data_IF_449969102726
#
_entry.id   IF_449969102726
#
_cell.length_a   1.000
_cell.length_b   1.000
_cell.length_c   1.000
_cell.angle_alpha   90.00
_cell.angle_beta   90.00
_cell.angle_gamma   90.00
#
_symmetry.space_group_name_H-M   'P 1'
#
loop_
_entity.id
_entity.type
_entity.pdbx_description
1 polymer ?
#
# COMPACT_ATOMS: atom_id res chain seq x y z
N UNK A 1 50.09 -56.75 14.79
CA UNK A 1 48.22 -57.00 15.06
C UNK A 1 47.57 -56.01 14.40
N UNK A 2 47.55 -56.85 13.21
CA UNK A 2 46.40 -56.22 12.44
C UNK A 2 44.85 -56.41 12.40
N UNK A 3 44.31 -54.98 13.07
CA UNK A 3 43.77 -54.15 12.99
C UNK A 3 42.61 -54.64 12.33
N UNK A 4 42.06 -55.38 12.18
CA UNK A 4 41.27 -56.14 11.15
C UNK A 4 39.31 -55.69 11.80
N UNK A 5 38.83 -54.74 11.44
CA UNK A 5 37.72 -54.06 11.36
C UNK A 5 36.90 -55.34 11.27
N UNK A 6 36.30 -56.14 12.22
CA UNK A 6 35.13 -56.97 11.92
C UNK A 6 33.76 -56.32 11.97
N UNK A 7 32.53 -56.82 10.94
CA UNK A 7 31.37 -56.49 10.89
C UNK A 7 30.88 -56.44 11.99
N UNK A 8 31.16 -57.26 13.44
CA UNK A 8 30.70 -57.22 14.57
C UNK A 8 30.83 -55.73 15.39
N UNK A 9 32.02 -54.98 15.06
CA UNK A 9 32.60 -54.21 15.93
C UNK A 9 31.82 -52.53 15.43
N UNK A 10 31.65 -52.78 14.32
CA UNK A 10 31.01 -51.88 13.63
C UNK A 10 29.34 -51.68 13.82
N UNK A 11 28.69 -52.83 14.20
CA UNK A 11 27.47 -53.07 14.40
C UNK A 11 27.33 -52.44 15.81
N UNK A 12 28.50 -53.03 16.90
CA UNK A 12 28.25 -52.93 18.52
C UNK A 12 28.76 -51.01 18.70
N UNK A 13 29.09 -50.54 17.77
CA UNK A 13 29.31 -48.92 17.63
C UNK A 13 28.13 -48.34 17.10
N UNK A 14 27.52 -48.88 16.49
CA UNK A 14 25.99 -48.52 15.79
C UNK A 14 24.73 -48.81 17.03
N UNK A 15 25.19 -49.79 17.96
CA UNK A 15 23.79 -49.91 18.41
C UNK A 15 24.14 -49.16 19.94
N UNK A 16 25.27 -48.84 19.86
CA UNK A 16 25.40 -48.10 21.63
C UNK A 16 25.28 -46.40 21.32
N UNK A 17 25.89 -46.05 20.09
CA UNK A 17 26.00 -44.67 19.91
C UNK A 17 24.77 -44.22 18.95
N UNK A 18 23.84 -44.66 18.72
CA UNK A 18 22.77 -44.39 17.40
C UNK A 18 22.26 -43.67 18.28
N UNK A 19 21.46 -43.05 19.24
CA UNK A 19 21.11 -41.96 20.01
C UNK A 19 21.76 -40.52 19.58
N UNK A 20 23.24 -41.19 19.98
CA UNK A 20 24.20 -39.41 20.27
C UNK A 20 23.88 -39.42 18.71
N UNK A 21 24.31 -40.05 17.37
CA UNK A 21 24.13 -39.96 16.36
C UNK A 21 23.32 -39.26 15.78
N UNK A 22 21.42 -39.93 16.38
CA UNK A 22 20.37 -38.90 15.79
C UNK A 22 20.04 -37.43 16.87
N UNK A 23 20.67 -37.18 17.81
CA UNK A 23 20.83 -35.80 18.80
C UNK A 23 21.95 -34.98 17.63
N UNK A 24 22.67 -35.76 16.98
CA UNK A 24 23.46 -34.66 16.42
C UNK A 24 22.93 -34.21 15.07
N UNK A 25 22.58 -35.58 14.29
CA UNK A 25 21.45 -34.90 13.11
C UNK A 25 20.31 -33.99 13.38
N UNK A 26 19.70 -34.27 14.54
CA UNK A 26 18.74 -33.08 14.89
C UNK A 26 19.51 -31.76 15.12
N UNK A 27 20.16 -31.70 16.02
CA UNK A 27 21.10 -30.69 16.19
C UNK A 27 21.62 -29.63 14.91
N UNK A 28 22.43 -30.51 13.88
CA UNK A 28 22.50 -30.29 12.58
C UNK A 28 21.58 -30.00 12.01
N UNK A 29 20.20 -30.40 11.85
CA UNK A 29 18.64 -29.75 11.37
C UNK A 29 18.45 -28.50 12.02
N UNK A 30 18.43 -28.54 13.25
CA UNK A 30 18.19 -27.11 13.73
C UNK A 30 19.35 -25.80 13.24
N UNK A 31 20.16 -26.32 13.31
CA UNK A 31 21.51 -25.15 12.79
C UNK A 31 21.41 -24.99 11.57
N UNK A 32 20.82 -25.96 10.47
CA UNK A 32 20.55 -25.79 9.07
C UNK A 32 19.20 -24.65 9.07
N UNK A 33 18.40 -25.18 9.57
CA UNK A 33 16.73 -24.07 9.99
C UNK A 33 17.35 -22.93 10.24
N UNK A 34 18.12 -22.97 11.30
CA UNK A 34 18.95 -21.29 12.06
C UNK A 34 19.36 -20.45 11.15
N UNK A 35 20.67 -21.32 10.28
CA UNK A 35 20.91 -20.66 9.71
C UNK A 35 20.12 -20.31 7.81
N UNK A 36 19.04 -21.27 7.86
CA UNK A 36 18.16 -20.75 6.31
C UNK A 36 17.14 -19.68 6.78
N UNK A 37 16.81 -19.60 8.47
CA UNK A 37 15.87 -18.44 9.11
C UNK A 37 16.45 -16.84 9.14
N UNK A 38 17.72 -17.22 9.76
CA UNK A 38 18.31 -16.02 9.88
C UNK A 38 19.41 -15.31 8.85
N UNK A 39 19.41 -16.30 7.66
CA UNK A 39 20.05 -15.33 6.06
C UNK A 39 19.42 -15.51 5.02
N UNK A 40 18.21 -15.89 5.02
CA UNK A 40 16.84 -15.85 4.33
C UNK A 40 16.87 -14.25 4.09
N UNK A 41 17.21 -13.83 2.74
CA UNK A 41 16.88 -12.51 2.53
C UNK A 41 15.06 -12.01 2.69
N UNK A 42 14.55 -11.67 4.24
CA UNK A 42 13.58 -11.35 4.19
C UNK A 42 13.12 -9.88 3.43
N UNK A 43 11.79 -9.83 2.71
CA UNK A 43 11.32 -8.24 2.35
C UNK A 43 11.75 -7.57 3.38
N UNK A 44 12.51 -5.91 2.83
CA UNK A 44 11.72 -4.94 3.83
C UNK A 44 10.88 -4.52 3.87
N UNK A 45 10.71 -3.51 4.99
CA UNK A 45 9.47 -3.09 4.85
C UNK A 45 8.65 -2.23 3.58
N UNK A 46 10.09 -1.75 2.76
CA UNK A 46 9.75 -1.19 1.63
C UNK A 46 9.29 -2.49 0.80
N UNK A 47 9.65 -3.40 0.87
CA UNK A 47 9.67 -4.36 -0.36
C UNK A 47 8.14 -5.80 0.16
N UNK A 48 7.15 -5.19 0.78
CA UNK A 48 6.01 -5.72 1.14
C UNK A 48 5.29 -5.16 0.91
N UNK A 49 3.82 -5.15 0.19
CA UNK A 49 3.10 -4.43 -0.37
C UNK A 49 1.31 -4.90 1.05
N UNK A 50 1.56 -3.86 1.90
CA UNK A 50 0.24 -4.16 2.68
C UNK A 50 -1.24 -3.07 2.34
N UNK A 51 -2.26 -4.21 2.46
CA UNK A 51 -3.55 -4.14 1.98
C UNK A 51 -4.58 -4.16 2.91
N UNK A 52 -4.91 -2.96 3.69
CA UNK A 52 -5.81 -2.56 4.77
C UNK A 52 -7.52 -2.74 3.81
N UNK A 53 -8.21 -4.07 4.43
CA UNK A 53 -10.05 -4.12 4.23
C UNK A 53 -10.65 -3.50 5.53
N UNK A 54 -11.17 -2.74 5.50
CA UNK A 54 -11.89 -1.82 6.70
C UNK A 54 -13.25 -3.07 6.77
N UNK A 55 -14.05 -2.99 7.81
CA UNK A 55 -15.13 -3.44 8.23
C UNK A 55 -15.86 -3.60 7.36
N UNK A 56 -16.65 -4.32 7.10
CA UNK A 56 -18.11 -4.17 5.60
C UNK A 56 -17.55 -3.93 4.69
N UNK A 57 -16.22 -4.02 4.28
CA UNK A 57 -15.38 -4.47 3.00
C UNK A 57 -14.95 -5.69 2.62
N UNK A 58 -15.16 -6.00 1.68
CA UNK A 58 -14.75 -7.77 1.09
C UNK A 58 -14.01 -7.68 -0.17
N UNK A 59 -12.28 -7.88 -0.54
CA UNK A 59 -12.36 -8.30 -1.18
C UNK A 59 -12.56 -10.00 -1.85
N UNK A 60 -12.82 -9.86 -3.03
CA UNK A 60 -13.08 -11.09 -4.44
C UNK A 60 -11.77 -11.58 -4.44
N UNK A 61 -11.83 -13.16 -4.65
CA UNK A 61 -10.94 -13.85 -5.04
C UNK A 61 -10.50 -13.54 -6.00
N UNK A 62 -11.17 -12.68 -7.36
CA UNK A 62 -10.37 -12.43 -8.74
C UNK A 62 -9.79 -10.93 -8.13
N UNK A 63 -9.42 -10.45 -7.08
CA UNK A 63 -8.45 -9.06 -6.67
C UNK A 63 -6.91 -9.97 -7.32
N UNK A 64 -6.74 -11.46 -6.96
CA UNK A 64 -5.90 -11.78 -7.22
C UNK A 64 -4.81 -11.65 -6.31
N UNK A 65 -3.56 -12.53 -6.52
CA UNK A 65 -2.51 -13.21 -5.53
C UNK A 65 -0.83 -12.09 -6.11
N UNK A 66 -0.09 -11.99 -5.63
CA UNK A 66 0.87 -11.19 -5.52
C UNK A 66 1.49 -11.48 -7.16
N UNK A 67 1.58 -12.67 -6.90
CA UNK A 67 2.14 -13.46 -8.59
C UNK A 67 1.29 -13.10 -9.60
N UNK A 68 -0.10 -12.78 -9.75
CA UNK A 68 -1.01 -12.73 -10.86
C UNK A 68 -1.03 -10.67 -10.83
N UNK A 69 -1.05 -9.83 -9.69
CA UNK A 69 -0.67 -8.49 -10.02
C UNK A 69 0.46 -8.22 -10.52
N UNK A 70 1.75 -8.97 -9.87
CA UNK A 70 3.00 -8.92 -10.69
C UNK A 70 3.27 -9.18 -12.70
N UNK A 71 2.41 -10.00 -12.47
CA UNK A 71 2.29 -11.09 -14.17
C UNK A 71 1.44 -9.66 -14.92
N UNK A 72 0.10 -9.45 -14.55
CA UNK A 72 -0.56 -8.29 -14.53
C UNK A 72 -0.39 -6.77 -15.11
N UNK A 73 1.21 -6.80 -14.15
CA UNK A 73 2.22 -5.16 -14.20
C UNK A 73 1.17 -4.48 -13.34
N UNK A 74 0.58 -4.88 -12.45
CA UNK A 74 -0.11 -3.86 -11.12
C UNK A 74 0.93 -3.59 -9.92
N UNK A 75 2.14 -5.07 -10.08
CA UNK A 75 3.05 -4.24 -8.55
C UNK A 75 4.77 -4.52 -9.60
N UNK A 76 5.60 -4.16 -9.28
CA UNK A 76 6.88 -3.90 -9.86
C UNK A 76 7.62 -5.01 -9.15
N UNK A 77 8.88 -5.42 -9.90
CA UNK A 77 9.95 -6.88 -9.01
C UNK A 77 10.12 -6.69 -8.00
N UNK A 78 10.20 -4.96 -7.22
CA UNK A 78 10.48 -4.78 -6.05
C UNK A 78 9.56 -5.09 -4.60
N UNK A 79 8.07 -5.29 -4.94
CA UNK A 79 7.38 -6.32 -4.40
C UNK A 79 7.68 -7.19 -4.20
N UNK A 80 8.39 -8.07 -3.04
CA UNK A 80 8.71 -9.34 -2.91
C UNK A 80 7.50 -9.62 -1.83
N UNK A 81 6.55 -8.85 -1.48
CA UNK A 81 5.38 -9.73 -0.50
C UNK A 81 4.49 -8.98 -0.35
N UNK A 82 3.24 -9.58 -0.14
CA UNK A 82 1.88 -8.98 -0.43
C UNK A 82 1.08 -9.32 1.30
N UNK A 83 0.30 -8.37 1.92
CA UNK A 83 -0.77 -9.00 2.90
C UNK A 83 -1.77 -8.50 2.73
N UNK A 84 -2.90 -9.23 3.11
CA UNK A 84 -4.11 -8.49 2.82
C UNK A 84 -4.77 -8.41 4.69
N UNK A 85 -4.81 -7.56 5.19
CA UNK A 85 -4.82 -7.10 6.70
C UNK A 85 -7.19 -7.16 6.67
N UNK A 86 -7.38 -8.16 6.93
CA UNK A 86 -9.22 -8.07 6.99
C UNK A 86 -8.94 -7.29 8.72
N UNK A 87 -9.82 -5.88 8.58
CA UNK A 87 -10.16 -5.52 10.09
C UNK A 87 -11.31 -6.01 10.15
N UNK A 88 -11.60 -6.39 11.75
CA UNK A 88 -12.55 -6.58 12.87
C UNK A 88 -13.29 -5.42 13.31
N UNK A 89 -14.60 -5.47 13.64
CA UNK A 89 -15.50 -4.01 13.98
C UNK A 89 -14.63 -3.39 15.37
N UNK A 90 -14.17 -5.04 16.34
CA UNK A 90 -14.25 -4.60 17.41
C UNK A 90 -12.39 -4.34 17.43
N UNK A 91 -12.09 -4.53 16.92
CA UNK A 91 -10.33 -4.57 16.63
C UNK A 91 -9.73 -3.30 15.80
N UNK A 92 -10.67 -3.09 14.98
CA UNK A 92 -9.90 -2.00 13.70
C UNK A 92 -8.91 -1.09 14.40
N UNK A 93 -9.14 -0.37 15.83
CA UNK A 93 -8.66 1.00 15.80
C UNK A 93 -7.02 0.26 16.72
N UNK A 94 -7.56 -1.10 17.62
CA UNK A 94 -6.22 -1.65 18.06
C UNK A 94 -4.94 -1.59 17.10
N UNK A 95 -5.45 -2.57 15.96
CA UNK A 95 -4.51 -3.01 14.47
C UNK A 95 -4.07 -1.83 14.23
N UNK A 96 -4.87 -0.99 13.61
CA UNK A 96 -4.58 0.42 13.03
C UNK A 96 -3.21 1.12 13.51
N UNK A 97 -3.75 1.30 15.26
CA UNK A 97 -2.84 2.23 15.72
C UNK A 97 -1.56 1.29 15.97
N UNK A 98 -1.41 0.39 15.70
CA UNK A 98 -0.02 -0.85 16.26
C UNK A 98 1.01 -0.58 15.22
N UNK A 99 -0.48 -0.82 13.70
CA UNK A 99 0.68 -1.07 12.55
C UNK A 99 1.15 0.04 12.18
N UNK A 100 0.27 1.39 12.32
CA UNK A 100 0.76 3.24 11.76
C UNK A 100 1.70 3.17 12.77
N UNK A 101 1.75 3.01 13.91
CA UNK A 101 3.42 3.46 14.97
C UNK A 101 4.37 2.21 13.99
N UNK A 102 3.98 1.22 13.48
CA UNK A 102 5.44 0.47 12.77
C UNK A 102 5.09 1.11 11.55
N UNK A 103 4.80 1.91 11.15
CA UNK A 103 5.05 2.55 9.44
C UNK A 103 4.47 1.18 8.66
N UNK A 104 3.44 0.25 9.10
CA UNK A 104 2.69 -0.43 8.02
C UNK A 104 1.32 0.00 7.73
N UNK A 105 1.33 0.13 6.44
CA UNK A 105 0.25 0.25 5.41
C UNK A 105 0.37 0.89 3.96
N UNK A 106 -0.08 0.26 2.99
CA UNK A 106 0.52 1.55 1.60
C UNK A 106 -0.90 2.04 1.04
N UNK A 107 -2.50 0.87 1.54
CA UNK A 107 -3.94 1.00 0.53
C UNK A 107 -5.20 0.73 1.89
N UNK A 108 -5.46 1.16 1.89
CA UNK A 108 -6.35 0.89 2.77
C UNK A 108 -8.00 0.46 1.13
N UNK A 109 -8.95 -0.11 1.66
CA UNK A 109 -10.24 -0.33 1.21
C UNK A 109 -11.52 0.19 2.25
N UNK A 110 -11.92 1.42 1.78
CA UNK A 110 -13.00 1.44 2.95
C UNK A 110 -14.26 2.16 2.21
N UNK A 111 -15.57 1.99 3.32
CA UNK A 111 -16.75 2.35 2.66
C UNK A 111 -16.97 4.31 2.93
N UNK A 112 -17.61 4.91 1.92
CA UNK A 112 -18.09 5.98 1.85
C UNK A 112 -19.27 6.01 2.39
N UNK A 113 -19.98 4.83 1.77
CA UNK A 113 -22.08 4.85 2.40
C UNK A 113 -21.87 5.61 3.55
N UNK A 114 -22.92 6.62 3.51
CA UNK A 114 -23.17 7.54 4.90
C UNK A 114 -24.53 6.65 5.45
N UNK A 115 -24.52 6.63 7.07
CA UNK A 115 -25.30 6.20 7.75
C UNK A 115 -25.31 7.04 9.06
N UNK A 116 -26.58 7.43 9.60
CA UNK A 116 -26.63 7.71 10.84
C UNK A 116 -25.90 7.50 12.02
N UNK A 117 -24.74 8.04 12.66
CA UNK A 117 -23.90 8.20 13.85
C UNK A 117 -24.45 7.71 14.85
N UNK A 118 -25.98 7.40 15.34
CA UNK A 118 -26.66 7.64 16.32
C UNK A 118 -26.90 8.69 17.51
N UNK A 119 -25.86 9.76 16.80
CA UNK A 119 -25.76 10.70 17.63
C UNK A 119 -26.81 12.19 16.64
N UNK A 120 -27.23 13.53 17.44
CA UNK A 120 -27.51 14.31 17.13
C UNK A 120 -27.03 16.16 17.15
N UNK A 121 -27.13 16.60 16.15
CA UNK A 121 -26.80 17.94 16.30
C UNK A 121 -27.54 18.74 17.65
N UNK A 122 -26.90 20.16 17.58
CA UNK A 122 -27.93 21.11 18.61
C UNK A 122 -29.35 21.38 18.17
N UNK A 123 -29.91 21.10 16.90
CA UNK A 123 -31.26 21.06 16.63
C UNK A 123 -31.76 19.54 16.49
N UNK A 124 -31.61 18.90 17.16
CA UNK A 124 -32.02 17.39 16.80
C UNK A 124 -31.67 16.58 16.38
N UNK A 125 -31.39 16.58 14.93
CA UNK A 125 -31.16 16.37 13.29
C UNK A 125 -29.85 15.14 13.57
N UNK A 126 -30.65 14.25 13.17
CA UNK A 126 -29.32 12.67 13.11
C UNK A 126 -27.69 13.50 12.35
N UNK A 127 -26.79 13.33 12.90
CA UNK A 127 -25.25 13.54 12.87
C UNK A 127 -25.24 12.13 11.95
N UNK A 128 -24.91 12.31 10.12
CA UNK A 128 -24.18 11.21 9.22
C UNK A 128 -22.98 10.99 9.37
N UNK A 129 -22.64 9.89 9.38
CA UNK A 129 -21.22 9.62 9.21
C UNK A 129 -20.84 8.21 8.01
N UNK A 130 -19.70 8.09 7.53
CA UNK A 130 -19.47 7.01 7.24
C UNK A 130 -18.17 6.65 7.81
N UNK A 131 -17.81 5.08 7.32
CA UNK A 131 -16.84 4.59 7.86
C UNK A 131 -15.50 5.25 7.05
N UNK A 132 -15.63 5.75 6.00
CA UNK A 132 -14.08 6.71 5.35
C UNK A 132 -14.10 7.90 6.17
N UNK A 133 -15.09 8.57 6.48
CA UNK A 133 -15.13 9.67 7.63
C UNK A 133 -14.23 9.22 8.93
N UNK A 134 -15.02 8.68 9.68
CA UNK A 134 -14.34 8.29 10.72
C UNK A 134 -13.04 7.95 10.60
N UNK A 135 -12.70 6.91 10.07
CA UNK A 135 -11.41 6.45 9.27
C UNK A 135 -10.13 7.87 9.31
N UNK A 136 -11.26 8.55 8.35
CA UNK A 136 -9.91 10.18 8.04
C UNK A 136 -9.86 11.04 9.54
N UNK A 137 -10.95 11.08 9.83
CA UNK A 137 -10.82 11.59 11.33
C UNK A 137 -10.11 11.16 12.05
N UNK A 138 -9.78 10.05 12.47
CA UNK A 138 -9.24 9.10 13.18
C UNK A 138 -7.52 9.27 12.78
N UNK A 139 -6.99 8.75 11.69
CA UNK A 139 -6.11 8.42 11.27
C UNK A 139 -5.51 9.31 9.99
N UNK A 140 -6.06 10.52 9.46
CA UNK A 140 -5.68 11.57 8.53
C UNK A 140 -4.56 12.01 7.99
N UNK A 141 -3.58 11.90 9.80
CA UNK A 141 -2.25 12.01 9.68
C UNK A 141 -1.28 10.70 8.82
N UNK A 142 -2.26 9.85 8.93
CA UNK A 142 -1.65 8.75 7.91
C UNK A 142 -1.95 7.98 6.50
N UNK A 143 -3.00 9.09 6.03
CA UNK A 143 -3.40 9.45 4.88
C UNK A 143 -2.93 9.93 4.17
N UNK A 144 -2.87 9.92 2.44
CA UNK A 144 -2.18 11.33 1.80
C UNK A 144 -3.32 11.61 1.10
N UNK A 145 -3.02 13.07 0.77
CA UNK A 145 -3.82 14.24 0.43
C UNK A 145 -3.99 14.24 -1.29
N UNK A 146 -5.23 14.02 -1.36
CA UNK A 146 -5.30 14.13 -2.73
C UNK A 146 -5.22 15.12 -4.29
N UNK A 147 -5.01 16.54 -3.19
CA UNK A 147 -5.51 17.64 -3.82
C UNK A 147 -6.83 18.22 -3.54
N UNK A 148 -7.06 18.89 -4.24
CA UNK A 148 -8.06 19.96 -4.57
C UNK A 148 -8.64 21.51 -4.68
N UNK A 149 -9.46 22.13 -4.02
CA UNK A 149 -9.44 23.55 -4.54
C UNK A 149 -8.95 24.27 -3.28
N UNK A 150 -8.81 23.68 -2.43
CA UNK A 150 -7.85 24.25 -0.72
C UNK A 150 -7.00 23.62 -0.83
N UNK A 151 -6.33 24.25 0.41
CA UNK A 151 -5.01 23.87 0.61
C UNK A 151 -4.76 22.93 1.79
N UNK A 152 -3.65 22.11 1.68
CA UNK A 152 -3.33 20.81 2.92
C UNK A 152 -4.47 20.70 4.20
N UNK A 153 -5.18 20.04 4.03
CA UNK A 153 -6.27 20.33 5.29
C UNK A 153 -6.23 20.33 7.19
N UNK A 154 -4.81 19.59 6.93
CA UNK A 154 -4.51 19.17 8.11
C UNK A 154 -3.09 19.21 8.70
N UNK A 155 -3.18 21.16 8.09
CA UNK A 155 -1.73 21.60 9.02
C UNK A 155 -0.37 20.85 8.15
N UNK A 156 0.96 21.66 8.32
CA UNK A 156 1.95 20.93 7.88
C UNK A 156 2.67 20.87 9.36
N UNK A 157 2.35 19.44 9.62
CA UNK A 157 2.99 19.01 10.82
C UNK A 157 4.77 18.51 10.26
N UNK A 158 5.98 18.54 11.20
CA UNK A 158 7.36 18.63 10.47
C UNK A 158 7.59 17.08 10.00
N UNK A 159 6.95 16.28 10.49
CA UNK A 159 6.95 14.94 10.13
C UNK A 159 5.81 14.79 9.11
N UNK A 160 5.12 15.73 8.55
CA UNK A 160 4.38 15.06 7.51
C UNK A 160 4.85 16.08 6.26
N UNK A 161 6.04 15.66 5.52
CA UNK A 161 6.58 17.11 4.52
C UNK A 161 5.59 16.78 3.06
N UNK A 162 4.59 16.19 3.48
CA UNK A 162 3.57 15.97 1.87
C UNK A 162 2.30 17.02 2.09
N UNK A 163 3.13 18.38 2.24
CA UNK A 163 1.89 19.77 1.92
C UNK A 163 1.60 19.57 0.37
N UNK A 164 2.47 18.55 -0.46
CA UNK A 164 1.67 18.31 -1.79
C UNK A 164 0.78 17.28 -2.31
N UNK A 165 0.15 17.28 -2.63
CA UNK A 165 -0.90 16.19 -3.31
C UNK A 165 -0.26 15.31 -3.98
N UNK A 166 -0.52 13.72 -3.38
CA UNK A 166 0.11 12.77 -3.92
C UNK A 166 0.02 12.57 -5.55
N UNK A 167 -0.93 12.85 -6.36
CA UNK A 167 -0.80 12.80 -7.73
C UNK A 167 0.35 13.45 -8.40
N UNK A 168 0.66 14.72 -7.78
CA UNK A 168 1.65 15.44 -8.16
C UNK A 168 2.95 15.14 -7.96
N UNK A 169 3.28 14.50 -6.77
CA UNK A 169 4.01 13.87 -6.26
C UNK A 169 4.62 12.66 -7.19
N UNK A 170 3.98 11.87 -7.40
CA UNK A 170 3.89 11.25 -8.50
C UNK A 170 4.53 11.80 -9.66
N UNK A 171 3.61 12.90 -10.46
CA UNK A 171 4.22 13.18 -11.55
C UNK A 171 5.75 14.13 -11.62
N UNK A 172 6.11 14.89 -10.24
CA UNK A 172 7.24 15.17 -10.02
C UNK A 172 8.68 14.23 -10.04
N UNK A 173 8.23 13.02 -9.90
CA UNK A 173 9.41 11.86 -9.08
C UNK A 173 9.15 11.57 -10.72
N UNK A 174 8.27 11.30 -11.55
CA UNK A 174 8.59 10.68 -12.99
C UNK A 174 9.49 11.72 -13.80
N UNK A 175 9.17 13.50 -13.23
CA UNK A 175 9.77 14.23 -14.19
C UNK A 175 10.94 14.38 -13.86
N UNK A 176 11.94 13.32 -12.86
CA UNK A 176 13.36 13.06 -13.06
C UNK A 176 13.60 12.46 -13.89
N UNK A 177 12.82 11.43 -14.66
CA UNK A 177 13.70 10.51 -15.69
C UNK A 177 13.15 10.70 -17.04
N UNK A 178 12.50 11.77 -17.27
CA UNK A 178 11.65 12.05 -18.70
C UNK A 178 12.00 13.80 -19.06
N UNK A 179 12.18 14.15 -20.27
CA UNK A 179 12.03 15.51 -20.94
C UNK A 179 10.83 16.26 -20.46
N UNK A 180 11.77 17.79 -19.95
CA UNK A 180 11.01 18.77 -19.24
C UNK A 180 9.55 18.65 -20.46
N UNK A 181 8.23 18.74 -19.55
CA UNK A 181 7.01 18.83 -19.83
C UNK A 181 6.34 16.97 -20.71
N UNK A 182 6.84 16.12 -20.47
CA UNK A 182 6.96 14.90 -20.91
C UNK A 182 5.72 14.38 -20.08
N UNK A 183 5.92 14.91 -18.94
CA UNK A 183 4.55 14.20 -17.54
C UNK A 183 3.35 15.62 -17.38
N UNK A 184 3.13 16.40 -18.33
CA UNK A 184 2.38 17.27 -18.39
C UNK A 184 1.26 16.50 -18.82
N UNK A 185 -0.07 17.00 -17.77
CA UNK A 185 -1.54 16.47 -18.34
C UNK A 185 -1.27 15.04 -18.52
N UNK A 186 -1.82 14.39 -19.93
CA UNK A 186 -1.88 12.61 -20.60
C UNK A 186 -0.32 12.87 -20.28
N UNK A 187 0.86 13.65 -20.77
CA UNK A 187 1.90 13.34 -21.23
C UNK A 187 2.39 13.13 -22.81
N UNK A 188 3.50 13.08 -22.77
CA UNK A 188 4.06 13.14 -24.30
C UNK A 188 4.16 11.02 -24.34
N UNK A 189 3.52 10.43 -24.52
CA UNK A 189 3.84 8.94 -24.29
C UNK A 189 5.61 8.72 -25.35
N UNK A 190 5.92 9.16 -26.25
CA UNK A 190 6.81 9.26 -27.02
C UNK A 190 8.28 9.78 -26.39
N UNK A 191 7.95 10.37 -25.66
CA UNK A 191 9.19 10.75 -25.17
C UNK A 191 10.27 9.63 -24.07
N UNK A 192 10.83 9.37 -24.80
CA UNK A 192 12.29 8.60 -24.13
C UNK A 192 12.39 8.98 -22.66
N UNK A 193 12.77 7.89 -21.94
CA UNK A 193 13.50 7.91 -20.87
C UNK A 193 15.01 8.06 -20.99
N UNK A 194 15.26 9.34 -19.39
CA UNK A 194 16.67 9.27 -19.58
C UNK A 194 17.38 8.13 -19.10
N UNK A 195 17.58 7.25 -19.51
CA UNK A 195 18.37 5.68 -18.87
C UNK A 195 19.73 6.40 -17.96
N UNK A 196 20.16 7.17 -18.36
CA UNK A 196 21.40 7.70 -17.28
C UNK A 196 20.97 8.06 -15.72
N UNK A 197 19.75 8.48 -15.87
CA UNK A 197 19.07 9.14 -14.46
C UNK A 197 18.50 7.79 -14.39
N UNK A 198 17.65 6.70 -14.30
CA UNK A 198 17.47 5.86 -13.93
C UNK A 198 18.16 4.89 -13.80
N UNK A 199 19.39 4.76 -13.94
CA UNK A 199 20.63 3.94 -13.74
C UNK A 199 21.17 4.55 -12.05
N UNK A 200 21.45 5.67 -12.20
CA UNK A 200 21.95 6.46 -10.63
C UNK A 200 21.05 6.26 -9.90
N UNK A 201 19.68 6.34 -9.77
CA UNK A 201 19.15 6.60 -8.64
C UNK A 201 18.90 4.79 -8.51
N UNK A 202 18.79 4.09 -9.53
CA UNK A 202 18.96 2.43 -9.11
C UNK A 202 19.85 1.74 -8.48
N UNK A 203 20.76 2.15 -8.69
CA UNK A 203 22.27 1.57 -8.72
C UNK A 203 22.20 2.43 -6.79
N UNK A 204 21.87 3.70 -6.83
CA UNK A 204 21.95 3.69 -5.34
C UNK A 204 21.10 3.20 -4.50
N UNK A 205 19.65 2.89 -4.97
CA UNK A 205 18.25 2.15 -3.94
C UNK A 205 19.07 0.96 -3.78
N UNK A 206 19.99 0.40 -4.74
CA UNK A 206 20.24 -1.25 -4.26
C UNK A 206 21.15 -1.33 -3.55
N UNK A 207 22.02 -0.43 -3.07
CA UNK A 207 22.88 -0.41 -2.46
C UNK A 207 22.68 -1.23 -0.74
N UNK A 208 23.74 -2.45 -0.77
CA UNK A 208 23.13 -3.55 0.06
C UNK A 208 22.64 -4.14 0.06
N UNK A 209 21.69 -4.07 -0.97
CA UNK A 209 20.57 -5.56 -1.40
C UNK A 209 21.16 -6.29 -1.79
N UNK A 210 21.35 -7.52 -1.29
CA UNK A 210 21.79 -9.19 -1.77
C UNK A 210 20.99 -9.73 -3.01
N UNK A 211 20.30 -9.04 -3.63
CA UNK A 211 19.80 -9.86 -4.94
C UNK A 211 20.82 -9.26 -5.63
N UNK A 212 21.18 -8.30 -5.52
CA UNK A 212 22.03 -7.65 -6.97
C UNK A 212 23.83 -7.57 -6.51
N UNK A 213 24.29 -8.66 -6.13
CA UNK A 213 25.80 -8.46 -5.85
C UNK A 213 26.51 -8.78 -7.34
N UNK A 214 26.01 -9.05 -8.10
CA UNK A 214 27.51 -9.06 -9.51
C UNK A 214 26.82 -8.01 -10.23
N UNK A 215 27.45 -7.32 -11.34
CA UNK A 215 26.79 -6.52 -12.11
C UNK A 215 26.02 -7.07 -13.40
N UNK A 216 25.89 -8.63 -13.70
CA UNK A 216 25.04 -9.17 -14.85
C UNK A 216 23.50 -9.32 -13.63
N UNK A 217 23.82 -8.96 -12.35
CA UNK A 217 22.25 -9.03 -11.46
C UNK A 217 21.45 -7.71 -11.73
N UNK A 218 22.86 -6.79 -11.91
CA UNK A 218 22.72 -5.13 -11.87
C UNK A 218 21.87 -5.09 -13.01
N UNK A 219 22.76 -5.57 -14.19
CA UNK A 219 21.95 -5.14 -15.32
C UNK A 219 20.79 -6.19 -15.92
N UNK A 220 20.13 -6.77 -15.40
CA UNK A 220 19.16 -7.45 -15.05
C UNK A 220 17.58 -6.83 -14.58
N UNK A 221 18.56 -6.00 -13.30
CA UNK A 221 17.42 -5.39 -12.40
C UNK A 221 17.31 -3.93 -12.94
N UNK A 222 18.23 -3.37 -13.95
CA UNK A 222 18.26 -1.82 -14.51
C UNK A 222 17.24 -2.93 -15.57
N UNK A 223 17.13 -3.36 -16.25
CA UNK A 223 15.87 -3.88 -17.23
C UNK A 223 14.60 -3.68 -16.92
N UNK A 224 14.48 -4.03 -15.29
CA UNK A 224 13.16 -4.31 -14.75
C UNK A 224 13.15 -2.99 -14.30
N UNK A 225 13.92 -2.36 -13.66
CA UNK A 225 13.68 -0.60 -13.45
C UNK A 225 12.85 -0.13 -14.94
N UNK A 226 13.50 -0.09 -15.61
CA UNK A 226 13.42 1.08 -16.60
C UNK A 226 11.73 0.86 -17.49
N UNK A 227 11.40 -0.91 -16.69
CA UNK A 227 10.11 -1.24 -17.24
C UNK A 227 9.41 -0.56 -16.51
N UNK A 228 9.33 -1.23 -15.13
CA UNK A 228 9.04 -0.03 -13.47
C UNK A 228 8.60 1.17 -13.85
N UNK A 229 9.44 2.28 -14.42
CA UNK A 229 9.30 3.75 -14.66
C UNK A 229 8.44 3.99 -15.47
N UNK A 230 7.80 2.77 -16.74
CA UNK A 230 7.27 3.06 -17.85
C UNK A 230 5.95 2.35 -17.53
N UNK A 231 5.81 1.92 -16.50
CA UNK A 231 4.56 1.33 -16.28
C UNK A 231 4.21 2.16 -15.53
N UNK A 232 4.19 2.75 -14.39
CA UNK A 232 4.26 3.61 -13.74
C UNK A 232 3.92 5.31 -14.16
N UNK A 233 4.79 5.54 -15.45
CA UNK A 233 3.95 6.55 -15.89
C UNK A 233 2.84 6.39 -16.79
N UNK A 234 2.66 5.00 -17.38
CA UNK A 234 1.29 4.59 -17.98
C UNK A 234 0.15 4.35 -17.16
N UNK A 235 0.70 4.00 -16.14
CA UNK A 235 -0.43 4.02 -15.02
C UNK A 235 -0.68 5.24 -14.38
N UNK A 236 0.05 6.01 -14.28
CA UNK A 236 -0.36 7.52 -13.83
C UNK A 236 -1.54 8.32 -15.01
N UNK A 237 -0.34 8.55 -16.10
CA UNK A 237 -1.54 8.60 -17.37
C UNK A 237 -3.04 8.02 -17.49
N UNK A 238 -3.02 7.04 -17.16
CA UNK A 238 -4.16 6.01 -17.40
C UNK A 238 -5.40 6.56 -15.97
N UNK A 239 -4.69 6.70 -14.67
CA UNK A 239 -5.57 7.42 -13.59
C UNK A 239 -6.04 8.95 -14.00
N UNK A 240 -4.99 9.46 -14.17
CA UNK A 240 -5.39 10.86 -14.93
C UNK A 240 -6.86 10.84 -15.52
N UNK A 241 -6.78 10.32 -16.66
CA UNK A 241 -7.32 9.74 -17.69
C UNK A 241 -8.76 9.36 -17.32
N UNK A 242 -8.85 8.64 -16.15
CA UNK A 242 -10.02 7.83 -15.68
C UNK A 242 -10.62 9.17 -14.51
N UNK A 243 -10.03 10.06 -13.82
CA UNK A 243 -10.72 11.24 -13.26
C UNK A 243 -10.93 12.24 -14.25
N UNK A 244 -10.34 12.44 -15.30
CA UNK A 244 -10.86 13.34 -16.27
C UNK A 244 -12.30 12.93 -16.81
N UNK A 245 -12.34 11.58 -17.17
CA UNK A 245 -13.33 10.44 -17.71
C UNK A 245 -14.35 10.22 -16.63
N UNK A 246 -14.70 10.44 -15.88
CA UNK A 246 -15.09 10.11 -14.41
C UNK A 246 -15.19 8.62 -14.44
N UNK A 247 -14.54 7.70 -14.63
CA UNK A 247 -14.11 6.33 -14.31
C UNK A 247 -13.94 6.44 -12.71
N UNK A 248 -13.09 7.37 -12.25
CA UNK A 248 -12.59 7.02 -11.30
C UNK A 248 -13.03 8.92 -10.84
N UNK A 249 -13.19 8.98 -9.34
CA UNK A 249 -13.51 10.56 -9.03
C UNK A 249 -12.61 10.42 -7.17
N UNK A 250 -12.54 11.61 -6.68
CA UNK A 250 -11.99 11.71 -5.74
C UNK A 250 -12.95 12.05 -3.88
N UNK A 251 -13.35 11.74 -3.74
CA UNK A 251 -14.09 11.72 -2.19
C UNK A 251 -13.92 13.05 -1.13
N UNK A 252 -14.39 14.04 -1.30
CA UNK A 252 -14.39 15.32 -0.50
C UNK A 252 -14.99 14.42 0.75
N UNK A 253 -14.10 15.19 1.92
CA UNK A 253 -14.97 14.72 3.20
C UNK A 253 -14.75 16.38 3.96
N UNK A 254 -15.62 15.96 4.81
CA UNK A 254 -15.53 17.59 5.90
C UNK A 254 -14.97 16.85 7.53
N UNK A 255 -14.12 17.43 6.98
CA UNK A 255 -13.09 16.99 8.55
C UNK A 255 -13.13 17.71 9.78
N UNK A 256 -13.00 16.86 10.68
CA UNK A 256 -13.02 18.14 12.07
C UNK A 256 -11.14 18.17 12.42
N UNK A 257 -10.58 19.44 12.55
CA UNK A 257 -8.59 19.71 12.54
C UNK A 257 -8.96 20.59 13.77
N UNK A 258 -8.22 20.69 14.11
CA UNK A 258 -7.57 21.58 15.01
C UNK A 258 -7.09 23.14 14.77
N UNK A 259 -8.15 23.97 15.70
CA UNK A 259 -7.88 25.60 14.83
C UNK A 259 -6.43 25.98 15.43
N UNK A 260 -6.14 26.95 14.99
CA UNK A 260 -5.07 28.07 15.71
C UNK A 260 -5.55 29.04 16.15
N UNK A 261 -6.91 29.25 16.16
CA UNK A 261 -7.83 30.41 16.94
C UNK A 261 -8.55 29.77 17.99
N UNK A 262 -8.95 30.64 18.80
CA UNK A 262 -9.65 29.89 20.54
C UNK A 262 -11.22 30.14 19.72
N UNK A 263 -11.75 29.29 19.05
CA UNK A 263 -13.33 28.62 18.74
C UNK A 263 -14.10 28.72 19.65
N UNK A 264 -13.82 28.44 20.77
CA UNK A 264 -14.50 27.69 22.05
C UNK A 264 -14.94 28.85 22.77
N UNK A 265 -13.73 30.23 22.89
CA UNK A 265 -14.16 31.45 23.51
C UNK A 265 -13.58 31.39 24.70
N UNK A 266 -12.69 30.76 25.21
CA UNK A 266 -12.31 30.45 26.29
C UNK A 266 -11.02 31.34 27.02
N UNK A 267 -10.30 31.78 25.89
CA UNK A 267 -9.11 32.47 25.71
C UNK A 267 -7.54 31.45 25.95
N UNK A 268 -8.23 30.47 25.28
CA UNK A 268 -6.56 29.27 25.37
C UNK A 268 -7.32 28.89 24.03
N UNK A 269 -5.90 28.66 23.45
CA UNK A 269 -6.00 27.87 22.40
C UNK A 269 -5.30 27.05 22.60
N UNK A 270 -6.12 25.06 22.53
CA UNK A 270 -6.07 24.23 22.55
C UNK A 270 -6.76 23.23 21.85
N UNK A 271 -6.07 21.72 22.26
CA UNK A 271 -6.72 20.52 21.18
C UNK A 271 -8.56 20.47 21.03
N UNK A 272 -9.20 21.17 21.82
CA UNK A 272 -10.30 21.50 21.68
C UNK A 272 -11.06 22.71 20.93
N UNK A 273 -10.46 23.54 20.28
CA UNK A 273 -10.94 24.31 19.21
C UNK A 273 -10.43 23.85 18.18
N UNK A 274 -11.57 23.85 17.18
CA UNK A 274 -11.81 23.08 16.06
C UNK A 274 -12.72 23.55 15.26
N UNK A 275 -12.49 23.22 14.04
CA UNK A 275 -13.42 23.65 12.90
C UNK A 275 -13.00 22.52 11.90
N UNK A 276 -14.37 22.99 11.08
CA UNK A 276 -14.84 22.01 10.00
C UNK A 276 -13.44 22.69 8.89
N UNK A 277 -13.10 21.55 7.76
CA UNK A 277 -12.23 21.75 6.61
C UNK A 277 -12.53 20.77 5.35
N UNK A 278 -12.66 20.95 4.36
CA UNK A 278 -12.99 20.04 3.55
C UNK A 278 -11.35 19.55 3.19
N UNK A 279 -11.77 18.26 2.60
CA UNK A 279 -10.65 17.02 2.06
C UNK A 279 -11.16 16.12 1.50
N UNK A 280 -9.73 15.61 0.68
CA UNK A 280 -9.99 14.19 -0.47
C UNK A 280 -8.70 14.00 -0.02
N UNK A 281 -8.89 12.53 0.62
CA UNK A 281 -8.01 11.42 0.56
C UNK A 281 -8.45 10.07 0.06
N UNK A 282 -9.79 10.11 -0.75
CA UNK A 282 -9.75 8.51 -0.95
C UNK A 282 -9.89 9.08 -2.94
N UNK A 283 -9.55 7.84 -3.71
CA UNK A 283 -10.59 7.85 -4.62
C UNK A 283 -11.63 6.56 -4.79
N UNK A 284 -13.23 7.27 -5.01
CA UNK A 284 -14.03 6.66 -5.28
C UNK A 284 -14.23 5.48 -6.66
N UNK A 285 -14.01 4.22 -6.12
CA UNK A 285 -14.47 2.90 -6.71
C UNK A 285 -15.60 3.02 -7.80
N UNK A 286 -16.33 3.73 -6.99
CA UNK A 286 -18.15 3.22 -7.31
C UNK A 286 -18.67 3.30 -8.58
N UNK A 287 -17.79 4.01 -9.84
CA UNK A 287 -18.51 4.30 -10.82
C UNK A 287 -17.48 3.27 -11.73
N UNK A 288 -16.62 2.66 -11.31
CA UNK A 288 -15.60 2.05 -11.96
C UNK A 288 -16.58 0.70 -12.31
N UNK A 289 -16.49 0.46 -14.00
CA UNK A 289 -17.34 -0.72 -14.28
C UNK A 289 -16.64 -2.22 -14.10
N UNK A 290 -17.63 -3.11 -13.37
CA UNK A 290 -17.57 -4.25 -12.88
C UNK A 290 -16.26 -4.36 -11.32
N UNK A 291 -16.58 -2.96 -10.74
CA UNK A 291 -16.00 -2.72 -9.27
C UNK A 291 -16.14 -3.85 -8.69
N UNK A 292 -17.32 -4.14 -8.57
CA UNK A 292 -18.02 -5.43 -7.40
C UNK A 292 -17.73 -6.78 -7.41
N UNK A 293 -16.64 -7.01 -8.88
CA UNK A 293 -16.16 -8.32 -8.91
C UNK A 293 -15.06 -8.42 -8.57
N UNK A 294 -14.59 -6.98 -8.30
CA UNK A 294 -13.28 -7.23 -7.20
C UNK A 294 -13.37 -7.12 -5.79
N UNK A 295 -14.04 -6.05 -5.10
CA UNK A 295 -14.45 -5.47 -4.39
C UNK A 295 -15.72 -4.92 -4.13
N UNK A 296 -16.12 -5.56 -2.77
CA UNK A 296 -17.81 -4.97 -2.47
C UNK A 296 -17.74 -4.62 -0.97
N UNK A 297 -18.55 -3.85 -0.65
CA UNK A 297 -19.46 -3.31 0.72
C UNK A 297 -20.75 -3.82 0.40
N UNK A 298 -20.61 -4.52 2.07
CA UNK A 298 -22.09 -4.72 2.29
C UNK A 298 -22.92 -3.32 3.22
N UNK A 299 -22.15 -2.28 3.42
CA UNK A 299 -22.80 -0.86 3.81
C UNK A 299 -23.49 -0.18 2.49
N UNK A 300 -24.85 -0.74 2.61
CA UNK A 300 -25.67 -0.20 1.40
C UNK A 300 -27.17 -0.39 1.78
N UNK A 301 -28.07 0.37 0.78
CA UNK A 301 -29.31 0.61 1.29
C UNK A 301 -30.38 -0.57 1.27
N UNK A 302 -29.16 -1.68 -0.03
CA UNK A 302 -30.22 -2.67 -0.72
C UNK A 302 -29.09 -3.86 0.50
N UNK A 303 -29.91 -4.48 0.76
CA UNK A 303 -29.01 -5.54 2.15
C UNK A 303 -28.09 -6.56 1.60
N UNK A 304 -27.55 -6.24 -0.28
CA UNK A 304 -26.58 -7.05 -0.68
C UNK A 304 -25.30 -6.09 -1.11
N UNK A 305 -24.01 -7.02 -1.09
CA UNK A 305 -22.92 -6.51 -1.50
C UNK A 305 -23.01 -5.73 -3.03
N UNK A 306 -22.43 -5.01 -2.73
CA UNK A 306 -22.21 -4.20 -3.99
C UNK A 306 -20.84 -3.14 -3.99
N UNK A 307 -20.38 -3.10 -5.70
CA UNK A 307 -19.63 -2.15 -5.61
C UNK A 307 -19.55 -0.24 -5.31
N UNK A 308 -20.98 0.20 -4.95
CA UNK A 308 -21.05 1.71 -4.64
C UNK A 308 -20.23 2.26 -3.50
N UNK A 309 -19.96 3.14 -3.48
CA UNK A 309 -19.65 3.61 -2.31
C UNK A 309 -17.43 3.18 -1.88
N UNK A 310 -17.47 1.87 -2.56
CA UNK A 310 -16.07 1.11 -2.23
C UNK A 310 -15.24 2.82 -2.31
N UNK A 311 -14.17 2.81 -1.63
CA UNK A 311 -13.39 3.85 -1.63
C UNK A 311 -11.84 3.26 -1.40
N UNK A 312 -10.45 3.95 -2.26
CA UNK A 312 -9.33 3.01 -1.89
C UNK A 312 -8.60 4.49 -1.32
N UNK A 313 -8.17 4.47 0.00
CA UNK A 313 -7.02 5.70 0.21
C UNK A 313 -5.90 5.01 0.66
N UNK A 314 -4.97 6.22 0.12
CA UNK A 314 -3.53 5.44 -0.12
C UNK A 314 -3.01 5.97 1.54
N UNK A 315 -1.96 5.32 2.12
CA UNK A 315 -1.39 5.55 3.04
C UNK A 315 -0.29 6.31 3.15
N UNK A 316 0.43 6.74 4.06
CA UNK A 316 1.27 7.30 3.71
C UNK A 316 2.37 6.99 4.86
N UNK A 317 2.65 5.65 5.05
CA UNK A 317 3.41 5.21 6.23
C UNK A 317 4.38 4.40 6.54
N UNK A 318 4.89 4.74 4.72
CA UNK A 318 6.48 4.58 4.50
C UNK A 318 7.36 5.48 3.42
N UNK A 319 7.05 6.55 4.18
CA UNK A 319 8.04 7.65 3.79
C UNK A 319 9.32 7.42 3.31
N UNK A 320 9.90 6.72 3.43
CA UNK A 320 11.33 6.02 3.47
C UNK A 320 12.22 5.53 2.31
N UNK A 321 11.01 4.92 1.42
CA UNK A 321 10.97 4.07 -0.09
C UNK A 321 10.65 5.38 -1.37
N UNK A 322 11.20 6.44 -1.59
CA UNK A 322 10.34 7.49 -2.74
C UNK A 322 9.98 6.41 -4.11
N UNK A 323 10.76 6.01 -4.32
CA UNK A 323 10.60 5.17 -5.47
C UNK A 323 9.63 3.56 -5.28
N UNK A 324 8.99 3.37 -4.66
CA UNK A 324 7.83 2.36 -4.07
C UNK A 324 6.92 3.02 -3.62
N UNK A 325 6.80 4.09 -3.01
CA UNK A 325 5.55 4.90 -2.62
C UNK A 325 4.88 4.87 -3.84
N UNK A 326 4.57 4.47 -5.01
CA UNK A 326 3.72 4.69 -6.30
C UNK A 326 3.72 3.55 -6.85
N UNK A 327 3.74 2.55 -6.20
CA UNK A 327 2.86 1.00 -6.42
C UNK A 327 1.43 1.17 -6.17
N UNK A 328 1.14 2.42 -5.50
CA UNK A 328 -0.35 2.10 -5.47
C UNK A 328 -1.03 3.02 -6.57
N UNK A 329 -0.36 3.50 -7.32
CA UNK A 329 -0.55 4.47 -8.43
C UNK A 329 -1.10 2.68 -9.67
N UNK A 330 -0.11 2.42 -9.94
CA UNK A 330 0.24 1.02 -10.61
C UNK A 330 -0.67 0.16 -10.12
N UNK A 331 -1.20 -0.05 -8.88
CA UNK A 331 -2.23 -0.90 -8.34
C UNK A 331 -3.32 -0.05 -8.72
N UNK A 332 -3.90 0.66 -8.59
CA UNK A 332 -5.39 1.66 -9.06
C UNK A 332 -5.54 1.78 -10.49
N UNK A 333 -4.59 2.17 -11.04
CA UNK A 333 -4.55 1.54 -13.25
C UNK A 333 -5.43 -0.04 -13.16
N UNK A 334 -4.51 -1.36 -12.49
CA UNK A 334 -4.56 -2.22 -12.77
C UNK A 334 -6.08 -2.68 -12.44
N UNK A 335 -6.77 -2.03 -10.73
CA UNK A 335 -7.94 -2.29 -10.22
C UNK A 335 -9.06 -1.68 -11.64
N UNK A 336 -9.27 -0.76 -12.11
CA UNK A 336 -9.66 0.02 -13.00
C UNK A 336 -9.81 -1.11 -14.40
N UNK A 337 -8.69 -1.35 -15.06
CA UNK A 337 -8.35 -2.19 -16.33
C UNK A 337 -9.62 -3.39 -15.72
N UNK A 338 -8.82 -4.32 -14.79
CA UNK A 338 -8.98 -5.34 -14.66
C UNK A 338 -10.63 -5.52 -14.25
N UNK A 339 -11.57 -4.96 -13.31
CA UNK A 339 -12.49 -4.26 -13.00
C UNK A 339 -13.48 -4.46 -14.38
N UNK A 340 -13.22 -3.94 -15.54
CA UNK A 340 -13.64 -3.38 -16.46
C UNK A 340 -13.76 -4.94 -17.52
N UNK A 341 -12.23 -5.18 -17.41
CA UNK A 341 -12.37 -6.78 -18.13
C UNK A 341 -13.61 -7.95 -18.08
N UNK A 342 -13.23 -8.43 -16.53
CA UNK A 342 -14.41 -8.99 -15.50
C UNK A 342 -15.77 -8.72 -15.69
N UNK A 343 -16.00 -7.48 -15.84
CA UNK A 343 -17.24 -7.38 -16.46
C UNK A 343 -18.11 -7.90 -17.92
N UNK A 344 -16.89 -7.88 -18.54
CA UNK A 344 -16.81 -7.93 -20.15
C UNK A 344 -17.38 -9.49 -20.35
N UNK A 345 -16.70 -10.51 -19.35
CA UNK A 345 -17.01 -11.97 -19.19
C UNK A 345 -18.10 -12.62 -18.47
#
# INVERSE_FOLDING_TARGET
>A
MDAKITKSRLGHMLSYDWIKILAICAAVVVVWILLFTTLAPRATSGQTFEIYVYPYVTLKDSFGSLSSLREDGAFSGDVLDMSTNNLLEDSKDTVLGAHFAAGQGDVMFVSSYEYDSGEKDADGNAIMTSDLLQFVNGYGGNCVWLGGENEHPMGSYPENANTQDYLTSCRNYLAKYYAEGAIEGKGDMTASQDKQAIETDFRARIDGDNRYKRESQIQAGLLEEYARIESLRTAYNNVIGYLEDGTLSVTELDLTVESEEDENGDGTVDSNDTKQVKGYFSFDLGNVPGIENMITTTRSEESTSTGKGVNMVILNTRLQEEALRFEQVTLLDHIVRESARLQAL
#
